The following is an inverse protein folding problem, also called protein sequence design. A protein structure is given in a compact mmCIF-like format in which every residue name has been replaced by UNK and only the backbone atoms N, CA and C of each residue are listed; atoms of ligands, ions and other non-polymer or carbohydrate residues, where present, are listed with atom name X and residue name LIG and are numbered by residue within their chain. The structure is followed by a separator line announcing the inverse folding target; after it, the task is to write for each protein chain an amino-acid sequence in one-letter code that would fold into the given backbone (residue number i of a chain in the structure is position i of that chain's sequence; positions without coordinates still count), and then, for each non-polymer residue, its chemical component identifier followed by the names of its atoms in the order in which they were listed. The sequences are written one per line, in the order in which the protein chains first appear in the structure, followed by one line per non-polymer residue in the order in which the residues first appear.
data_IF_845831684443
#
_entry.id   IF_845831684443
#
_cell.length_a   1.000
_cell.length_b   1.000
_cell.length_c   1.000
_cell.angle_alpha   90.00
_cell.angle_beta   90.00
_cell.angle_gamma   90.00
#
_symmetry.space_group_name_H-M   'P 1'
#
loop_
_entity.id
_entity.type
_entity.pdbx_description
1 polymer ?
#
# COMPACT_ATOMS: atom_id res chain seq x y z
N UNK A 1 -23.73 9.85 9.07
CA UNK A 1 -23.25 9.83 7.72
C UNK A 1 -21.70 9.57 8.76
N UNK A 2 -21.00 9.16 8.19
CA UNK A 2 -19.38 8.73 8.70
C UNK A 2 -18.82 9.89 7.63
N UNK A 3 -18.20 10.69 8.11
CA UNK A 3 -16.65 11.40 7.31
C UNK A 3 -15.79 11.02 6.59
N UNK A 4 -15.38 11.36 5.75
CA UNK A 4 -14.13 10.44 5.41
C UNK A 4 -13.11 10.93 6.02
N UNK A 5 -11.92 9.92 6.40
CA UNK A 5 -10.67 10.36 7.51
C UNK A 5 -9.51 10.60 6.37
N UNK A 6 -9.21 12.04 7.27
CA UNK A 6 -8.54 12.86 6.61
C UNK A 6 -6.61 12.25 7.00
N UNK A 7 -6.71 11.04 7.73
CA UNK A 7 -5.41 10.72 8.45
C UNK A 7 -5.45 9.17 7.63
N UNK A 8 -5.93 9.18 5.96
CA UNK A 8 -5.53 7.71 5.62
C UNK A 8 -5.69 8.21 3.89
N UNK A 9 -5.05 9.06 3.99
CA UNK A 9 -4.48 9.48 2.34
C UNK A 9 -3.28 8.46 2.12
N UNK A 10 -2.56 8.33 0.75
CA UNK A 10 -1.70 7.51 0.16
C UNK A 10 -0.41 7.63 0.58
N UNK A 11 -0.07 8.41 0.92
CA UNK A 11 1.41 8.71 1.58
C UNK A 11 1.27 8.46 3.39
N UNK A 12 0.17 8.42 3.61
CA UNK A 12 0.06 8.09 4.95
C UNK A 12 -0.16 6.42 5.34
N UNK A 13 -0.84 6.03 4.36
CA UNK A 13 -1.32 4.67 4.78
C UNK A 13 0.11 4.10 3.99
N UNK A 14 1.16 4.28 3.11
CA UNK A 14 1.88 3.84 3.24
C UNK A 14 3.23 3.64 4.38
N UNK A 15 3.11 4.52 5.16
CA UNK A 15 3.98 4.60 6.35
C UNK A 15 3.15 3.26 7.42
N UNK A 16 2.59 3.00 6.97
CA UNK A 16 1.93 2.24 8.04
C UNK A 16 2.36 0.12 7.31
N UNK A 17 2.10 0.91 5.75
CA UNK A 17 2.24 -0.35 4.91
C UNK A 17 4.01 -0.88 5.19
N UNK A 18 5.30 -0.05 5.26
CA UNK A 18 6.41 -0.07 5.06
C UNK A 18 6.65 -0.86 6.34
N UNK A 19 5.78 -0.63 7.50
CA UNK A 19 6.36 -1.21 8.66
C UNK A 19 5.48 -2.56 8.98
N UNK A 20 4.38 -2.73 8.30
CA UNK A 20 3.98 -4.21 7.96
C UNK A 20 5.07 -5.27 6.73
N UNK A 21 5.75 -4.72 5.99
CA UNK A 21 6.36 -4.97 5.43
C UNK A 21 7.45 -5.67 5.79
N UNK A 22 8.06 -4.78 7.16
CA UNK A 22 9.41 -5.11 7.69
C UNK A 22 8.83 -6.05 9.00
N UNK A 23 7.62 -6.44 8.89
CA UNK A 23 7.06 -7.34 9.99
C UNK A 23 6.99 -8.63 9.25
N UNK A 24 6.97 -8.40 7.85
CA UNK A 24 7.14 -9.71 7.14
C UNK A 24 5.51 -9.98 6.49
N UNK A 25 4.61 -9.06 6.10
CA UNK A 25 3.57 -9.08 5.47
C UNK A 25 3.32 -9.05 3.99
N UNK A 26 2.61 -10.28 3.54
CA UNK A 26 3.11 -11.15 1.98
C UNK A 26 2.18 -10.19 1.48
N UNK A 27 0.59 -10.37 1.71
CA UNK A 27 -0.41 -9.81 1.34
C UNK A 27 -0.84 -8.23 1.68
N UNK A 28 -1.12 -6.97 1.00
CA UNK A 28 -1.15 -5.64 1.52
C UNK A 28 -2.27 -5.38 0.48
N UNK A 29 -3.58 -5.14 1.15
CA UNK A 29 -4.83 -4.24 0.41
C UNK A 29 -5.17 -3.39 1.25
N UNK A 30 -6.75 -3.01 0.79
CA UNK A 30 -7.07 -2.44 1.73
C UNK A 30 -8.89 -2.32 1.67
N UNK A 31 -9.86 -1.89 2.41
CA UNK A 31 -11.41 -1.98 2.68
C UNK A 31 -11.55 -0.74 2.04
N UNK A 32 -12.72 0.07 3.29
CA UNK A 32 -13.14 1.13 3.38
C UNK A 32 -12.50 2.29 3.00
N UNK A 33 -11.87 3.22 2.38
CA UNK A 33 -11.26 4.84 1.89
C UNK A 33 -10.32 4.39 0.98
N UNK A 34 -9.51 2.81 1.34
CA UNK A 34 -8.31 2.68 0.31
C UNK A 34 -8.66 2.58 -0.92
N UNK A 35 -8.40 3.36 -1.93
CA UNK A 35 -8.44 3.83 -3.28
C UNK A 35 -7.14 3.05 -3.83
N UNK A 36 -6.86 3.31 -5.85
CA UNK A 36 -6.17 2.86 -6.42
C UNK A 36 -5.11 3.95 -6.32
N UNK A 37 -5.41 5.28 -5.93
CA UNK A 37 -4.05 6.34 -5.25
C UNK A 37 -3.09 5.50 -4.36
N UNK A 38 -3.97 4.70 -3.06
CA UNK A 38 -3.17 3.93 -2.12
C UNK A 38 -2.22 3.12 -2.39
N UNK A 39 -2.97 1.94 -3.72
CA UNK A 39 -2.09 0.61 -4.01
C UNK A 39 -1.26 1.24 -5.21
N UNK A 40 -1.14 2.42 -5.74
CA UNK A 40 -0.13 3.17 -6.61
C UNK A 40 0.88 3.54 -5.45
N UNK A 41 0.66 4.27 -4.49
CA UNK A 41 1.94 4.68 -3.69
C UNK A 41 2.63 3.43 -3.30
N UNK A 42 1.87 2.57 -2.71
CA UNK A 42 2.74 1.09 -2.64
C UNK A 42 3.44 0.53 -3.38
N UNK A 43 2.46 0.11 -4.81
CA UNK A 43 3.17 -0.26 -5.70
C UNK A 43 4.92 0.57 -6.44
N UNK A 44 4.76 2.03 -6.36
CA UNK A 44 5.70 2.71 -6.68
C UNK A 44 6.94 2.55 -5.35
N UNK A 45 6.36 2.42 -4.34
CA UNK A 45 7.75 1.92 -3.53
C UNK A 45 8.20 1.03 -3.33
N UNK A 46 7.55 -0.32 -4.21
CA UNK A 46 7.98 -1.68 -3.94
C UNK A 46 8.68 -1.44 -5.22
N UNK A 47 8.82 -1.05 -6.12
CA UNK A 47 9.43 -0.96 -7.47
C UNK A 47 10.71 0.00 -6.90
N UNK A 48 10.77 0.75 -6.17
CA UNK A 48 11.85 1.54 -6.05
C UNK A 48 12.73 1.04 -5.16
N UNK A 49 12.19 0.26 -3.98
CA UNK A 49 13.26 -0.56 -2.59
C UNK A 49 13.18 -2.05 -3.53
N UNK A 50 13.08 -2.56 -5.02
CA UNK A 50 13.68 -3.70 -5.08
C UNK A 50 12.67 -4.71 -4.63
N UNK A 51 11.19 -4.67 -4.18
CA UNK A 51 10.40 -5.47 -3.32
C UNK A 51 9.71 -6.48 -4.77
N UNK A 52 9.69 -7.52 -4.72
CA UNK A 52 8.98 -8.12 -5.74
C UNK A 52 7.64 -8.15 -5.54
N UNK A 53 6.60 -8.09 -6.22
CA UNK A 53 5.35 -8.07 -6.25
C UNK A 53 5.13 -9.43 -6.78
N UNK A 54 3.68 -9.90 -7.09
CA UNK A 54 3.27 -11.12 -8.44
C UNK A 54 2.96 -10.14 -9.13
N UNK A 55 2.71 -8.84 -9.70
CA UNK A 55 2.78 -8.48 -10.86
C UNK A 55 4.66 -8.54 -11.73
N UNK A 56 5.48 -8.60 -11.49
CA UNK A 56 6.87 -8.94 -11.71
C UNK A 56 7.03 -10.55 -11.89
N UNK A 57 6.40 -11.38 -11.16
CA UNK A 57 6.44 -12.84 -11.30
C UNK A 57 5.49 -13.28 -12.24
N UNK A 58 4.64 -12.83 -12.83
CA UNK A 58 3.49 -13.21 -13.74
C UNK A 58 3.83 -12.34 -15.50
N UNK A 59 3.91 -13.18 -16.84
CA UNK A 59 3.94 -12.55 -17.84
C UNK A 59 2.81 -11.85 -17.73
#
# INVERSE_FOLDING_TARGET
RLSQRKDLGPEEYLEFVKTWIDLGAEVIGGCCEIGPSHIAAIADYCDREGIVTIKQLVP
#
